data_IF_930896930445
#
_entry.id   IF_930896930445
#
_cell.length_a   1.000
_cell.length_b   1.000
_cell.length_c   1.000
_cell.angle_alpha   90.00
_cell.angle_beta   90.00
_cell.angle_gamma   90.00
#
_symmetry.space_group_name_H-M   'P 1'
#
loop_
_entity.id
_entity.type
_entity.pdbx_description
1 polymer ?
#
# COMPACT_ATOMS: atom_id res chain seq x y z
N UNK A 1 -3.44 -0.19 -1.71
CA UNK A 1 -3.48 -1.01 -2.12
C UNK A 1 -1.62 -1.52 -2.41
N UNK A 2 -1.09 -2.86 -2.20
CA UNK A 2 -0.08 -3.06 -1.58
C UNK A 2 0.22 -4.47 -3.08
N UNK A 3 0.60 -4.46 -4.09
CA UNK A 3 1.27 -5.48 -5.00
C UNK A 3 1.98 -6.66 -4.51
N UNK A 4 2.17 -6.98 -3.08
CA UNK A 4 2.28 -7.98 -2.42
C UNK A 4 1.41 -8.47 -1.16
N UNK A 5 1.56 -9.82 -1.71
CA UNK A 5 0.39 -10.80 -1.20
C UNK A 5 1.03 -11.35 -0.29
N UNK A 6 -0.26 -12.51 0.25
CA UNK A 6 0.25 -13.56 1.27
C UNK A 6 0.83 -14.78 0.64
N UNK A 7 1.02 -15.20 -0.55
CA UNK A 7 1.74 -15.56 -1.58
C UNK A 7 3.38 -15.45 -0.96
N UNK A 8 3.63 -13.98 -0.76
CA UNK A 8 5.22 -13.86 -0.21
C UNK A 8 5.11 -13.15 1.34
N UNK A 9 4.76 -14.20 1.85
CA UNK A 9 4.69 -14.32 2.86
C UNK A 9 4.57 -12.80 3.83
N UNK A 10 3.59 -12.03 3.54
CA UNK A 10 3.52 -10.87 4.13
C UNK A 10 2.67 -11.15 4.88
N UNK A 11 2.75 -10.34 6.42
CA UNK A 11 1.73 -9.91 7.06
C UNK A 11 1.20 -8.99 7.76
N UNK A 12 -0.47 -8.55 7.92
CA UNK A 12 -0.48 -7.65 8.01
C UNK A 12 -0.15 -6.69 9.22
N UNK A 13 1.19 -7.33 10.05
CA UNK A 13 1.64 -6.78 10.92
C UNK A 13 2.86 -5.94 10.36
N UNK A 14 3.61 -6.56 9.64
CA UNK A 14 4.90 -6.34 8.73
C UNK A 14 4.25 -4.93 7.62
N UNK A 15 3.14 -5.15 6.97
CA UNK A 15 2.57 -4.19 6.43
C UNK A 15 2.96 -2.48 6.71
N UNK A 16 1.77 -3.07 8.35
CA UNK A 16 1.60 -2.01 9.17
C UNK A 16 2.35 -1.41 9.79
N UNK A 17 3.50 -2.52 10.08
CA UNK A 17 5.31 -1.81 10.27
C UNK A 17 6.11 -0.78 9.45
N UNK A 18 5.92 -1.49 7.92
CA UNK A 18 6.50 -0.91 7.21
C UNK A 18 6.08 0.70 6.69
N UNK A 19 4.43 0.62 7.15
CA UNK A 19 4.33 1.79 6.97
C UNK A 19 4.33 2.65 7.67
N UNK A 20 4.13 2.35 9.09
CA UNK A 20 4.79 3.31 10.18
C UNK A 20 5.95 4.05 9.86
N UNK A 21 6.68 3.10 9.91
CA UNK A 21 8.03 3.73 9.45
C UNK A 21 8.65 4.74 8.77
N UNK A 22 7.78 4.25 7.06
CA UNK A 22 7.99 4.96 5.93
C UNK A 22 7.31 6.34 6.45
N UNK A 23 6.23 6.48 6.80
CA UNK A 23 5.01 7.62 6.94
C UNK A 23 5.07 7.87 7.96
N UNK A 24 5.46 8.02 9.16
CA UNK A 24 5.68 8.21 10.12
C UNK A 24 4.38 8.16 11.03
N UNK A 25 3.42 7.21 10.66
CA UNK A 25 1.92 6.85 11.37
C UNK A 25 1.63 5.89 12.66
N UNK A 26 0.74 5.60 13.34
CA UNK A 26 0.96 4.99 14.09
C UNK A 26 -0.27 4.02 13.47
N UNK A 27 -0.50 3.21 14.65
CA UNK A 27 -1.64 1.93 13.97
C UNK A 27 -3.63 2.45 14.46
N UNK A 28 -3.05 3.42 15.38
CA UNK A 28 -4.49 3.75 15.17
C UNK A 28 -5.12 4.25 13.73
N UNK A 29 -4.13 4.95 13.43
CA UNK A 29 -4.27 5.29 11.71
C UNK A 29 -4.48 4.14 10.75
N UNK A 30 -4.17 3.17 10.79
CA UNK A 30 -3.98 1.90 9.61
C UNK A 30 -5.34 1.22 10.32
N UNK A 31 -6.35 1.01 9.10
CA UNK A 31 -7.48 0.20 9.65
C UNK A 31 -7.55 -1.08 8.93
N UNK A 32 -8.52 -1.92 8.42
CA UNK A 32 -8.79 -3.23 8.31
C UNK A 32 -7.50 -2.74 7.20
N UNK A 33 -6.77 -4.04 7.24
CA UNK A 33 -5.78 -4.93 6.43
C UNK A 33 -6.53 -6.35 5.70
N UNK A 34 -6.77 -5.94 4.26
CA UNK A 34 -7.50 -7.02 3.91
C UNK A 34 -6.19 -7.96 2.80
N UNK A 35 -5.65 -9.01 3.32
CA UNK A 35 -4.65 -9.88 2.47
C UNK A 35 -5.69 -11.01 0.96
N UNK A 36 -5.00 -11.15 0.30
CA UNK A 36 -5.46 -11.83 -0.55
C UNK A 36 -4.09 -12.47 -1.50
N UNK A 37 -4.11 -13.45 -2.03
CA UNK A 37 -2.91 -14.69 -2.85
C UNK A 37 -1.82 -13.41 -3.32
N UNK A 38 -2.21 -12.76 -4.33
CA UNK A 38 -1.48 -11.46 -4.95
C UNK A 38 -0.98 -9.94 -4.30
N UNK A 39 -2.12 -9.45 -3.95
CA UNK A 39 -1.74 -7.78 -3.76
C UNK A 39 -2.74 -8.37 -1.98
N UNK A 40 -2.34 -7.10 -1.41
CA UNK A 40 -3.07 -6.58 0.03
C UNK A 40 -3.77 -4.97 -0.48
N UNK A 41 -4.68 -4.97 0.43
CA UNK A 41 -5.44 -3.79 0.75
C UNK A 41 -5.53 -3.24 2.04
N UNK A 42 -5.44 -2.15 2.44
CA UNK A 42 -5.23 -1.54 4.14
C UNK A 42 -6.32 -0.27 3.62
N UNK A 43 -6.82 -0.48 4.72
CA UNK A 43 -8.20 0.63 5.09
C UNK A 43 -7.54 1.41 5.50
N UNK A 44 -7.12 3.11 4.95
CA UNK A 44 -6.80 4.38 5.89
C UNK A 44 -7.36 5.58 5.46
N UNK A 45 -7.56 6.26 6.50
CA UNK A 45 -8.19 7.89 5.62
C UNK A 45 -6.91 8.25 4.72
N UNK A 46 -7.94 9.14 4.05
CA UNK A 46 -7.04 9.95 2.70
C UNK A 46 -5.54 10.75 2.75
N UNK A 47 -5.88 11.70 3.96
CA UNK A 47 -5.04 12.32 4.54
C UNK A 47 -3.77 11.69 4.51
N UNK A 48 -4.26 10.58 4.71
CA UNK A 48 -2.72 9.68 5.66
C UNK A 48 -2.34 8.81 4.64
N UNK A 49 -3.22 8.40 3.50
CA UNK A 49 -3.22 7.30 2.22
C UNK A 49 -2.38 8.10 1.36
N UNK A 50 -2.05 9.45 0.92
CA UNK A 50 -1.30 10.14 -0.15
C UNK A 50 0.49 10.38 0.69
N UNK A 51 0.05 10.55 1.74
CA UNK A 51 1.27 10.85 2.44
C UNK A 51 2.19 9.32 2.99
N UNK A 52 1.28 8.11 3.26
CA UNK A 52 2.05 6.64 2.80
C UNK A 52 2.64 6.57 1.44
N UNK A 53 1.78 6.79 0.80
CA UNK A 53 1.96 6.35 -0.36
C UNK A 53 3.40 7.50 -1.49
N UNK A 54 3.60 8.93 -1.20
CA UNK A 54 4.50 9.67 -1.55
C UNK A 54 5.62 8.76 -0.57
N UNK A 55 5.71 8.56 0.67
CA UNK A 55 6.77 7.95 1.43
C UNK A 55 6.81 6.35 1.04
N UNK A 56 6.46 5.20 0.59
CA UNK A 56 6.59 4.29 -0.31
C UNK A 56 6.76 4.02 -1.19
N UNK A 57 6.80 4.99 -2.25
CA UNK A 57 6.81 5.06 -3.57
C UNK A 57 8.41 4.64 -3.88
N UNK A 58 8.44 3.37 -4.65
CA UNK A 58 9.65 3.39 -5.36
C UNK A 58 9.98 2.18 -4.27
N UNK A 59 9.90 2.01 -2.74
CA UNK A 59 10.71 1.07 -1.81
C UNK A 59 10.58 -0.41 -2.66
N UNK A 60 11.70 -1.06 -1.66
CA UNK A 60 11.91 -2.73 -2.25
C UNK A 60 12.19 -3.60 -0.78
N UNK A 61 11.46 -4.24 -0.69
CA UNK A 61 11.33 -5.47 0.73
C UNK A 61 11.58 -6.69 0.31
N UNK A 62 12.81 -7.08 0.84
CA UNK A 62 13.38 -8.63 0.93
C UNK A 62 13.69 -8.59 -0.59
N UNK A 63 14.32 -7.51 -1.04
CA UNK A 63 15.18 -7.79 -2.32
C UNK A 63 13.91 -7.93 -3.83
N UNK A 64 12.70 -7.44 -3.44
CA UNK A 64 11.58 -7.63 -4.63
C UNK A 64 11.04 -6.18 -4.32
N UNK A 65 11.07 -5.10 -5.54
CA UNK A 65 10.10 -4.53 -5.44
C UNK A 65 8.78 -4.36 -4.82
N UNK A 66 8.54 -3.52 -4.12
CA UNK A 66 7.05 -3.30 -3.72
C UNK A 66 6.36 -2.03 -4.43
N UNK A 67 4.97 -2.47 -4.46
CA UNK A 67 4.79 -0.87 -4.92
C UNK A 67 3.36 -0.55 -4.03
N UNK A 68 2.94 0.49 -3.45
CA UNK A 68 2.14 1.12 -2.60
C UNK A 68 1.05 1.60 -3.39
N UNK A 69 0.61 1.77 -3.61
CA UNK A 69 -0.72 2.39 -4.20
C UNK A 69 -1.70 2.91 -3.60
N UNK A 70 -2.36 3.88 -4.24
CA UNK A 70 -4.11 4.11 -3.31
C UNK A 70 -5.01 3.52 -3.51
N UNK A 71 -5.50 2.78 -2.77
CA UNK A 71 -6.67 2.13 -3.63
C UNK A 71 -7.68 3.05 -3.27
N UNK A 72 -8.30 3.49 -4.19
CA UNK A 72 -9.02 4.33 -4.42
C UNK A 72 -10.61 3.66 -3.92
N UNK A 73 -11.08 3.65 -3.15
CA UNK A 73 -12.61 3.29 -2.66
C UNK A 73 -13.36 4.48 -2.74
N UNK A 74 -13.96 5.26 -3.75
CA UNK A 74 -15.29 5.67 -4.53
C UNK A 74 -15.12 5.95 -5.95
N UNK A 75 -16.11 5.36 -6.57
CA UNK A 75 -16.83 6.50 -7.69
C UNK A 75 -16.39 6.88 -8.82
N UNK A 76 -14.59 7.16 -8.94
CA UNK A 76 -14.37 7.41 -10.22
C UNK A 76 -13.04 6.58 -10.44
N UNK A 77 -13.09 6.55 -11.72
CA UNK A 77 -12.05 6.38 -12.78
C UNK A 77 -10.48 7.08 -12.52
N UNK A 78 -10.08 6.50 -12.70
CA UNK A 78 -8.58 7.02 -13.41
C UNK A 78 -8.06 6.24 -13.88
N UNK A 79 -7.73 6.56 -15.66
CA UNK A 79 -6.93 6.92 -16.54
C UNK A 79 -5.81 6.06 -15.49
N UNK A 80 -5.37 4.68 -16.64
CA UNK A 80 -4.18 4.09 -16.92
C UNK A 80 -3.62 4.74 -17.88
N UNK A 81 -2.72 5.72 -17.28
CA UNK A 81 -2.16 6.44 -18.50
C UNK A 81 -1.14 4.99 -19.43
N UNK A 82 -1.37 4.40 -20.26
CA UNK A 82 -0.77 3.93 -21.12
C UNK A 82 0.15 5.23 -22.05
N UNK A 83 1.62 5.12 -21.60
CA UNK A 83 2.79 5.86 -22.35
C UNK A 83 3.88 4.35 -22.55
N UNK A 84 3.47 4.05 -23.47
CA UNK A 84 4.47 3.57 -24.28
C UNK A 84 4.47 3.63 -25.93
N UNK A 85 4.31 4.57 -26.70
CA UNK A 85 5.81 5.02 -27.63
C UNK A 85 4.99 4.47 -28.94
#
# INVERSE_FOLDING_TARGET
FVSMGKRQRLRPQELRSLIREKAGLTDDDLGRVHLLDNYSFIDVPEIHAEKIIAACDGISFRNRPIEIKPAKKKGENPEGKELAE
#
